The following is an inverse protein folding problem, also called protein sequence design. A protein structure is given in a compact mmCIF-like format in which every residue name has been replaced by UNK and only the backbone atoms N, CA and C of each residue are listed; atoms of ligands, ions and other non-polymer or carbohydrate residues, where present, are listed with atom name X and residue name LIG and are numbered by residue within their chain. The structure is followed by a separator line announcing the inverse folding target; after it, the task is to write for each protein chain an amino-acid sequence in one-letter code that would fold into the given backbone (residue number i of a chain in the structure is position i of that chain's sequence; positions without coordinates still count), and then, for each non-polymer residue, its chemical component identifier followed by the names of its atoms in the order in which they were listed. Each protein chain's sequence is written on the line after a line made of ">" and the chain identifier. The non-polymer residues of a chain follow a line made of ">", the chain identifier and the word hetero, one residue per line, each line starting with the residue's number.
data_IF_323538379069
#
_entry.id   IF_323538379069
#
_cell.length_a   1.000
_cell.length_b   1.000
_cell.length_c   1.000
_cell.angle_alpha   90.00
_cell.angle_beta   90.00
_cell.angle_gamma   90.00
#
_symmetry.space_group_name_H-M   'P 1'
#
loop_
_entity.id
_entity.type
_entity.pdbx_description
1 polymer ?
#
# COMPACT_ATOMS: atom_id res chain seq x y z
N UNK A 1 2.02 -17.11 -12.40
CA UNK A 1 2.61 -17.60 -11.03
C UNK A 1 1.17 -18.67 -10.58
N UNK A 2 1.59 -19.55 -10.60
CA UNK A 2 0.87 -21.17 -9.83
C UNK A 2 0.39 -21.18 -8.70
N UNK A 3 -0.29 -21.42 -8.21
CA UNK A 3 -0.95 -21.84 -6.59
C UNK A 3 -1.03 -20.77 -5.74
N UNK A 4 -2.20 -21.10 -5.18
CA UNK A 4 -2.43 -20.23 -3.68
C UNK A 4 -1.07 -19.79 -3.03
N UNK A 5 -0.92 -18.83 -2.67
CA UNK A 5 0.02 -18.20 -0.90
C UNK A 5 -0.82 -18.10 0.17
N UNK A 6 -1.55 -18.31 -0.02
CA UNK A 6 -2.81 -18.45 1.18
C UNK A 6 -2.82 -19.82 1.82
N UNK A 7 -2.75 -19.62 3.76
CA UNK A 7 -2.82 -20.61 3.86
C UNK A 7 -4.61 -21.40 4.26
N UNK A 8 -5.49 -20.37 3.95
CA UNK A 8 -7.02 -21.04 3.22
C UNK A 8 -7.16 -20.58 2.04
N UNK A 9 -8.44 -21.40 1.62
CA UNK A 9 -9.23 -21.03 0.68
C UNK A 9 -10.47 -20.30 0.87
N UNK A 10 -10.98 -20.13 2.09
CA UNK A 10 -12.05 -19.05 2.57
C UNK A 10 -12.14 -17.84 1.98
N UNK A 11 -13.14 -17.43 1.45
CA UNK A 11 -13.10 -16.19 0.61
C UNK A 11 -12.78 -15.06 1.65
N UNK A 12 -12.06 -13.85 1.21
CA UNK A 12 -11.59 -13.04 1.57
C UNK A 12 -12.97 -12.05 2.10
N UNK A 13 -12.96 -11.81 3.35
CA UNK A 13 -13.69 -10.75 3.63
C UNK A 13 -13.01 -9.33 2.95
N UNK A 14 -13.82 -8.62 2.39
CA UNK A 14 -13.26 -7.42 2.35
C UNK A 14 -14.14 -6.09 2.43
N UNK A 15 -13.49 -5.21 3.21
CA UNK A 15 -14.08 -3.99 3.78
C UNK A 15 -13.69 -2.69 3.54
N UNK A 16 -15.06 -1.83 2.60
CA UNK A 16 -14.77 -0.61 2.66
C UNK A 16 -14.77 0.48 3.44
N UNK A 17 -14.11 1.24 4.09
CA UNK A 17 -14.23 1.61 5.17
C UNK A 17 -14.18 3.32 5.18
N UNK A 18 -14.13 4.07 4.22
CA UNK A 18 -13.93 5.24 3.97
C UNK A 18 -12.88 5.88 4.39
N UNK A 19 -12.63 7.03 4.89
CA UNK A 19 -11.47 7.60 5.23
C UNK A 19 -11.78 7.76 6.95
N UNK A 20 -10.31 6.97 7.67
CA UNK A 20 -9.98 6.63 8.86
C UNK A 20 -8.57 6.99 9.25
N UNK A 21 -8.80 7.82 10.44
CA UNK A 21 -7.28 7.82 11.16
C UNK A 21 -6.52 6.69 11.39
N UNK A 22 -4.80 7.06 10.85
CA UNK A 22 -4.21 6.02 10.70
C UNK A 22 -3.90 5.26 11.65
N UNK A 23 -4.02 5.53 13.27
CA UNK A 23 -3.97 5.09 14.52
C UNK A 23 -4.82 4.08 15.01
N UNK A 24 -6.26 4.24 14.88
CA UNK A 24 -7.48 3.55 14.47
C UNK A 24 -7.64 2.40 13.34
N UNK A 25 -7.14 2.87 12.32
CA UNK A 25 -6.79 1.59 11.19
C UNK A 25 -5.80 1.13 11.91
N UNK A 26 -4.31 1.17 12.23
CA UNK A 26 -3.28 0.41 12.88
C UNK A 26 -4.15 -0.24 13.76
N UNK A 27 -4.88 -0.46 14.70
CA UNK A 27 -5.28 -0.81 15.83
C UNK A 27 -6.24 -1.96 15.00
N UNK A 28 -6.92 -1.72 14.04
CA UNK A 28 -8.06 -2.70 13.96
C UNK A 28 -7.01 -3.58 12.77
N UNK A 29 -6.34 -3.52 12.31
CA UNK A 29 -5.33 -4.17 11.50
C UNK A 29 -4.46 -5.22 12.47
N UNK A 30 -4.21 -4.82 13.35
CA UNK A 30 -3.84 -5.77 14.92
C UNK A 30 -4.86 -7.04 15.12
N UNK A 31 -6.17 -6.25 15.45
CA UNK A 31 -7.43 -7.27 15.71
C UNK A 31 -7.82 -8.39 15.13
N UNK A 32 -7.56 -7.45 13.69
CA UNK A 32 -8.12 -8.90 12.73
C UNK A 32 -6.80 -9.65 12.19
N UNK A 33 -5.53 -9.50 12.55
CA UNK A 33 -4.41 -10.05 12.44
C UNK A 33 -4.14 -11.34 13.64
N UNK A 34 -4.74 -11.26 14.70
CA UNK A 34 -4.72 -11.86 16.08
C UNK A 34 -6.54 -12.93 15.81
N UNK A 35 -7.21 -12.11 15.30
CA UNK A 35 -8.64 -12.85 14.52
C UNK A 35 -8.29 -14.13 13.62
N UNK A 36 -7.50 -13.52 12.69
CA UNK A 36 -6.88 -14.54 11.46
C UNK A 36 -6.02 -15.65 11.97
N UNK A 37 -5.14 -15.08 12.80
CA UNK A 37 -4.20 -16.30 13.92
C UNK A 37 -5.22 -17.43 14.62
N UNK A 38 -6.31 -16.82 15.27
CA UNK A 38 -7.34 -17.75 16.15
C UNK A 38 -8.01 -18.39 15.07
N UNK A 39 -7.54 -18.57 13.76
CA UNK A 39 -8.70 -19.44 12.67
C UNK A 39 -10.13 -18.37 12.13
N UNK A 40 -9.63 -17.03 11.90
CA UNK A 40 -10.93 -15.96 11.55
C UNK A 40 -10.82 -15.87 9.91
N UNK A 41 -11.46 -15.22 9.35
CA UNK A 41 -11.15 -15.25 8.17
C UNK A 41 -9.99 -14.02 7.37
N UNK A 42 -9.81 -14.42 6.42
CA UNK A 42 -8.49 -13.34 5.59
C UNK A 42 -9.60 -11.98 5.79
N UNK A 43 -8.82 -10.71 5.42
CA UNK A 43 -9.48 -9.49 5.42
C UNK A 43 -8.24 -8.66 4.46
N UNK A 44 -9.39 -8.16 3.48
CA UNK A 44 -8.84 -6.96 3.28
C UNK A 44 -9.73 -5.71 3.16
N UNK A 45 -8.95 -4.95 3.81
CA UNK A 45 -9.27 -3.21 4.19
C UNK A 45 -8.89 -2.17 3.12
N UNK A 46 -10.18 -1.34 2.39
CA UNK A 46 -9.84 -0.42 1.57
C UNK A 46 -10.25 0.73 2.21
N UNK A 47 -9.23 2.01 2.45
CA UNK A 47 -9.66 2.39 3.12
C UNK A 47 -8.95 4.32 2.26
N UNK A 48 -8.96 5.66 2.51
CA UNK A 48 -8.28 6.63 2.91
C UNK A 48 -8.09 6.92 4.27
N UNK A 49 -6.91 7.71 4.31
CA UNK A 49 -6.48 8.55 5.96
C UNK A 49 -6.22 10.37 5.43
N UNK A 50 -6.65 10.01 6.96
CA UNK A 50 -6.85 12.04 7.22
C UNK A 50 -5.06 12.20 6.80
N UNK A 51 -4.23 13.63 6.11
CA UNK A 51 -3.54 13.73 6.07
C UNK A 51 -2.33 13.20 6.67
N UNK A 52 -1.75 12.31 6.65
CA UNK A 52 -0.41 11.52 7.89
C UNK A 52 1.07 11.47 7.48
N UNK A 53 2.11 11.43 7.67
CA UNK A 53 3.12 10.71 7.44
C UNK A 53 3.37 9.65 8.07
N UNK A 54 3.77 8.33 7.75
CA UNK A 54 4.29 7.40 8.47
C UNK A 54 5.67 6.92 8.04
N UNK A 55 6.53 6.88 9.28
CA UNK A 55 7.88 6.59 9.36
C UNK A 55 8.31 5.12 9.55
N UNK A 56 8.76 4.53 8.41
CA UNK A 56 8.87 2.71 8.87
C UNK A 56 10.24 2.59 9.28
N UNK A 57 10.87 1.39 9.77
CA UNK A 57 11.95 1.67 10.31
C UNK A 57 13.12 2.08 9.65
N UNK A 58 13.34 1.75 8.59
CA UNK A 58 14.70 2.26 7.68
C UNK A 58 14.67 4.17 7.25
N UNK A 59 13.72 4.71 8.25
CA UNK A 59 13.42 6.16 8.11
C UNK A 59 14.75 6.83 8.88
N UNK A 60 15.22 7.86 8.02
CA UNK A 60 16.30 8.58 8.82
C UNK A 60 15.96 9.83 9.23
N UNK A 61 16.44 10.20 10.42
CA UNK A 61 16.31 11.80 10.90
C UNK A 61 15.79 12.97 9.26
N UNK A 62 16.62 13.07 8.95
CA UNK A 62 16.86 14.08 8.32
C UNK A 62 15.76 13.47 6.64
N UNK A 63 15.50 12.67 6.68
CA UNK A 63 14.01 12.54 5.51
C UNK A 63 12.53 12.61 6.30
N UNK A 64 13.07 12.84 7.71
CA UNK A 64 11.33 13.47 8.23
C UNK A 64 11.15 14.76 7.81
N UNK A 65 9.75 15.41 7.39
CA UNK A 65 9.29 16.77 6.98
C UNK A 65 9.87 17.76 8.33
N UNK A 66 11.09 18.76 8.25
CA UNK A 66 11.50 19.65 9.29
C UNK A 66 10.56 20.90 8.87
N UNK A 67 9.86 21.32 8.34
CA UNK A 67 9.09 22.50 8.12
C UNK A 67 8.06 22.41 7.69
N UNK A 68 6.96 21.16 7.72
CA UNK A 68 5.68 21.04 7.59
C UNK A 68 5.02 21.97 7.98
N UNK A 69 4.38 23.45 7.61
CA UNK A 69 3.10 24.05 8.11
C UNK A 69 2.06 24.06 8.41
N UNK A 70 1.94 23.02 7.57
CA UNK A 70 0.07 22.37 7.53
C UNK A 70 0.07 22.02 8.83
N UNK A 71 1.24 20.93 9.40
CA UNK A 71 0.75 20.04 10.90
C UNK A 71 0.96 18.61 10.89
N UNK A 72 0.95 18.42 9.70
CA UNK A 72 0.91 16.90 9.13
C UNK A 72 1.58 16.14 10.13
N UNK A 73 0.89 15.02 10.72
CA UNK A 73 1.52 14.20 11.91
C UNK A 73 1.78 13.15 11.03
N UNK A 74 3.21 13.33 12.41
CA UNK A 74 4.47 12.30 11.69
C UNK A 74 4.44 11.06 12.41
N UNK A 75 3.93 9.46 12.08
CA UNK A 75 3.82 8.15 13.00
C UNK A 75 4.88 7.34 12.71
N UNK A 76 5.72 6.78 13.56
CA UNK A 76 6.61 5.57 13.84
C UNK A 76 5.47 4.20 13.63
N UNK A 77 6.29 3.76 12.98
CA UNK A 77 5.82 1.92 12.41
C UNK A 77 6.64 1.15 12.50
N UNK A 78 5.87 0.60 12.29
CA UNK A 78 6.80 -1.14 12.26
C UNK A 78 7.12 -1.66 10.67
N UNK A 79 6.56 -1.32 9.41
CA UNK A 79 6.59 -1.87 8.59
C UNK A 79 7.75 -1.55 8.00
N UNK A 80 8.09 -2.13 7.12
CA UNK A 80 9.31 -1.68 6.89
C UNK A 80 9.32 -0.60 5.70
N UNK A 81 10.59 -0.32 4.66
CA UNK A 81 10.49 0.96 3.74
C UNK A 81 11.08 2.29 5.06
N UNK A 82 11.47 3.90 3.90
CA UNK A 82 11.44 4.49 4.56
C UNK A 82 10.12 5.33 4.91
N UNK A 83 10.10 6.66 5.07
CA UNK A 83 8.86 7.52 5.21
C UNK A 83 7.87 7.69 4.16
N UNK A 84 6.70 7.12 4.24
CA UNK A 84 5.72 7.79 3.14
C UNK A 84 4.68 8.57 3.87
N UNK A 85 4.00 9.37 2.81
CA UNK A 85 2.85 10.49 3.05
C UNK A 85 1.02 8.88 2.55
N UNK A 86 0.46 9.58 3.42
CA UNK A 86 -0.91 9.31 3.09
C UNK A 86 -1.80 10.76 2.95
N UNK A 87 -3.23 10.49 2.06
CA UNK A 87 -4.23 11.55 2.69
C UNK A 87 -4.84 10.67 1.99
N UNK A 88 -6.26 11.97 1.74
CA UNK A 88 -7.01 12.33 0.71
C UNK A 88 -7.03 11.89 -0.76
N UNK A 89 -7.51 11.20 -1.54
CA UNK A 89 -7.28 10.61 -2.81
C UNK A 89 -6.66 9.73 -3.24
N UNK A 90 -6.15 9.42 -1.85
CA UNK A 90 -5.07 7.61 -2.17
C UNK A 90 -5.64 6.91 -1.38
N UNK A 91 -6.00 5.90 -2.40
CA UNK A 91 -6.31 4.15 -1.93
C UNK A 91 -5.50 3.37 -0.95
N UNK A 92 -5.68 3.37 -0.07
CA UNK A 92 -4.52 2.14 0.84
C UNK A 92 -5.80 1.21 1.13
N UNK A 93 -5.08 0.18 0.62
CA UNK A 93 -5.45 -1.26 0.94
C UNK A 93 -4.28 -2.36 1.95
N UNK A 94 -4.92 -2.67 2.78
CA UNK A 94 -4.20 -3.44 4.10
C UNK A 94 -5.00 -5.10 3.81
N UNK A 95 -4.25 -5.77 3.12
CA UNK A 95 -4.57 -7.03 3.07
C UNK A 95 -3.72 -7.96 4.24
N UNK A 96 -5.01 -8.53 5.17
CA UNK A 96 -4.41 -8.97 6.60
C UNK A 96 -4.80 -10.81 6.04
N UNK A 97 -3.47 -11.39 5.85
CA UNK A 97 -3.64 -12.58 4.74
C UNK A 97 -2.74 -13.67 5.66
N UNK A 98 -3.55 -14.78 6.03
CA UNK A 98 -2.86 -16.21 6.62
C UNK A 98 -2.29 -16.27 5.34
N UNK A 99 -0.58 -16.52 5.17
CA UNK A 99 0.04 -17.39 3.94
C UNK A 99 0.50 -18.66 4.28
N UNK A 100 0.45 -19.34 3.51
CA UNK A 100 0.99 -20.63 3.55
C UNK A 100 2.52 -21.29 4.05
N UNK A 101 2.91 -21.91 4.84
CA UNK A 101 4.24 -22.25 5.14
C UNK A 101 5.16 -23.02 3.77
N UNK A 102 6.29 -23.13 3.95
CA UNK A 102 7.36 -22.46 4.60
C UNK A 102 6.79 -20.99 3.77
N UNK A 103 7.02 -19.94 4.30
CA UNK A 103 6.45 -18.43 4.27
C UNK A 103 7.76 -17.77 3.06
N UNK A 104 6.86 -17.31 1.93
CA UNK A 104 7.52 -16.65 0.68
C UNK A 104 6.99 -14.95 0.15
N UNK A 105 7.66 -14.51 1.34
CA UNK A 105 7.00 -12.77 1.51
C UNK A 105 7.48 -12.13 0.58
N UNK A 106 8.43 -12.54 -0.65
CA UNK A 106 8.70 -11.98 -1.72
C UNK A 106 7.69 -12.23 -2.95
N UNK A 107 7.33 -13.20 -2.45
CA UNK A 107 6.17 -13.60 -3.90
C UNK A 107 4.73 -13.04 -3.67
N UNK A 108 4.75 -12.89 -1.95
CA UNK A 108 3.60 -12.25 -1.76
C UNK A 108 3.27 -11.21 -2.19
N UNK A 109 4.86 -9.97 -1.60
CA UNK A 109 4.84 -8.61 -2.18
C UNK A 109 4.69 -8.20 -4.23
N UNK A 110 5.34 -9.39 -4.40
CA UNK A 110 4.62 -9.91 -6.00
C UNK A 110 3.37 -9.94 -6.41
N UNK A 111 2.84 -10.66 -5.90
CA UNK A 111 1.36 -10.52 -5.90
C UNK A 111 0.49 -9.66 -5.45
N UNK A 112 0.49 -9.11 -4.68
CA UNK A 112 0.36 -7.37 -4.29
C UNK A 112 0.53 -6.26 -5.94
N UNK A 113 1.94 -6.21 -6.24
CA UNK A 113 2.50 -5.78 -7.36
C UNK A 113 1.31 -6.29 -8.62
N UNK A 114 0.97 -7.23 -8.83
CA UNK A 114 0.68 -7.63 -10.06
C UNK A 114 -0.73 -7.62 -10.23
N UNK A 115 -1.48 -7.38 -8.92
CA UNK A 115 -2.80 -7.17 -8.49
C UNK A 115 -2.70 -5.72 -9.10
N UNK A 116 -1.89 -4.77 -8.71
CA UNK A 116 -2.39 -3.42 -8.95
C UNK A 116 -1.73 -2.91 -10.31
N UNK A 117 -0.76 -3.55 -11.19
CA UNK A 117 -0.54 -3.44 -12.31
C UNK A 117 -1.78 -3.76 -13.18
N UNK A 118 -2.50 -4.94 -12.82
CA UNK A 118 -3.69 -5.52 -13.68
C UNK A 118 -4.70 -3.90 -13.74
N UNK A 119 -4.84 -3.67 -12.31
CA UNK A 119 -5.53 -2.50 -12.49
C UNK A 119 -5.28 -1.43 -13.06
N UNK A 120 -4.12 -0.93 -13.32
CA UNK A 120 -3.67 0.12 -14.06
C UNK A 120 -3.58 -0.12 -15.37
N UNK A 121 -3.30 -1.64 -16.16
CA UNK A 121 -4.02 -2.02 -17.41
C UNK A 121 -5.23 -2.16 -17.68
N UNK A 122 -6.23 -2.02 -16.84
CA UNK A 122 -7.60 -2.25 -17.01
C UNK A 122 -8.09 -0.81 -16.86
N UNK A 123 -7.45 -0.22 -16.45
CA UNK A 123 -7.09 1.41 -16.80
C UNK A 123 -6.94 2.41 -18.00
N UNK A 124 -6.27 1.55 -18.70
CA UNK A 124 -5.43 1.98 -20.24
C UNK A 124 -4.04 2.29 -19.62
N UNK A 125 -3.34 1.96 -18.63
CA UNK A 125 -2.27 2.86 -18.17
C UNK A 125 -1.07 1.17 -17.84
N UNK A 126 0.24 2.21 -18.29
CA UNK A 126 1.23 1.46 -18.72
C UNK A 126 2.05 1.34 -17.16
N UNK A 127 1.90 -0.04 -16.18
CA UNK A 127 2.56 0.02 -15.22
C UNK A 127 3.22 -1.33 -15.04
N UNK A 128 4.48 -1.47 -14.55
CA UNK A 128 5.58 -2.26 -14.21
C UNK A 128 6.26 -1.80 -13.03
N UNK A 129 7.16 -3.33 -12.51
CA UNK A 129 8.09 -3.22 -11.87
C UNK A 129 9.09 -2.41 -12.21
N UNK A 130 10.19 -2.44 -11.29
CA UNK A 130 11.39 -1.79 -11.21
C UNK A 130 12.20 -2.72 -10.33
N UNK A 131 13.63 -3.12 -11.02
CA UNK A 131 14.62 -3.58 -10.84
C UNK A 131 14.98 -3.22 -9.22
N UNK A 132 14.72 -3.73 -8.13
CA UNK A 132 16.46 -3.08 -6.90
C UNK A 132 14.97 -2.30 -5.93
N UNK A 133 13.85 -1.88 -6.40
CA UNK A 133 12.79 -1.42 -5.63
C UNK A 133 11.75 -1.94 -5.02
N UNK A 134 11.36 -2.13 -4.34
CA UNK A 134 9.93 -2.47 -4.05
C UNK A 134 8.67 -1.44 -4.33
N UNK A 135 7.31 -2.45 -4.48
CA UNK A 135 6.52 -1.39 -5.62
C UNK A 135 6.88 -1.06 -6.57
N UNK A 136 5.27 -0.71 -7.33
CA UNK A 136 4.93 -0.94 -8.97
C UNK A 136 5.05 1.08 -8.87
N UNK A 137 5.19 1.10 -10.45
CA UNK A 137 5.63 2.54 -10.79
C UNK A 137 4.70 2.41 -12.13
N UNK A 138 4.25 3.60 -12.65
CA UNK A 138 3.57 4.22 -14.14
C UNK A 138 5.10 3.85 -14.80
N UNK A 139 4.90 3.41 -16.18
CA UNK A 139 5.99 3.29 -17.04
C UNK A 139 5.60 4.44 -18.07
N UNK A 140 5.58 5.44 -18.33
CA UNK A 140 5.03 6.76 -19.70
C UNK A 140 5.83 5.42 -20.97
N UNK A 141 4.53 4.77 -21.45
CA UNK A 141 4.93 4.50 -22.91
C UNK A 141 5.74 5.56 -23.54
N UNK A 142 7.11 5.06 -24.45
CA UNK A 142 7.91 5.91 -25.46
C UNK A 142 7.10 6.42 -26.40
N UNK A 143 6.82 7.90 -26.49
CA UNK A 143 6.19 8.25 -27.20
C UNK A 143 5.08 9.11 -26.91
N UNK A 144 4.76 9.27 -25.31
CA UNK A 144 3.60 10.21 -24.80
C UNK A 144 4.51 11.95 -24.65
N UNK A 145 4.13 12.23 -25.87
CA UNK A 145 4.82 13.77 -25.86
C UNK A 145 3.97 14.50 -24.35
N UNK A 146 4.76 14.91 -23.48
CA UNK A 146 3.85 15.94 -22.88
C UNK A 146 3.96 17.02 -23.56
N UNK A 147 2.46 17.65 -23.83
CA UNK A 147 2.16 18.89 -24.01
C UNK A 147 2.57 19.73 -22.70
N UNK A 148 3.83 20.31 -22.67
CA UNK A 148 3.97 21.66 -22.44
C UNK A 148 2.64 23.09 -22.13
N UNK A 149 2.29 23.05 -21.39
CA UNK A 149 1.01 24.22 -21.33
C UNK A 149 2.09 25.21 -21.70
N UNK A 150 1.64 26.42 -22.14
CA UNK A 150 2.56 27.78 -22.74
C UNK A 150 2.41 28.46 -21.30
N UNK A 151 3.37 29.13 -21.28
CA UNK A 151 3.46 30.15 -20.09
C UNK A 151 2.66 31.11 -19.96
N UNK A 152 1.70 30.92 -18.78
CA UNK A 152 0.70 32.03 -18.61
C UNK A 152 1.49 33.32 -18.26
N UNK A 153 1.28 34.83 -19.12
CA UNK A 153 1.67 35.96 -18.83
C UNK A 153 1.39 36.59 -18.10
#
# INVERSE_FOLDING_TARGET
>A
MAGSIRSSRTQIDVRQLGTIDYRDAWRLQRELADTRVAGGPDTLLLLEHRPVYTAGRRTEPHERPVNDTAGTPVVDTDRGGKITWHGPGQLVGYPIIGLAEPLDVVNYVRRLEESLIKVCADLGLEAGRVDGRSGYGWRPTPGARRERSPPSG
#
